data_IF_716149822124
#
_entry.id   IF_716149822124
#
_cell.length_a   1.000
_cell.length_b   1.000
_cell.length_c   1.000
_cell.angle_alpha   90.00
_cell.angle_beta   90.00
_cell.angle_gamma   90.00
#
_symmetry.space_group_name_H-M   'P 1'
#
loop_
_entity.id
_entity.type
_entity.pdbx_description
1 polymer ?
#
# COMPACT_ATOMS: atom_id res chain seq x y z
N UNK A 1 -3.49 -12.03 1.25
CA UNK A 1 -4.10 -12.10 -0.42
C UNK A 1 -4.79 -10.18 -0.66
N UNK A 2 -3.54 -9.69 -1.49
CA UNK A 2 -4.55 -8.50 -1.88
C UNK A 2 -5.72 -7.75 -2.10
N UNK A 3 -6.43 -6.72 -2.29
CA UNK A 3 -7.67 -6.43 -2.81
C UNK A 3 -7.19 -6.50 -4.30
N UNK A 4 -8.32 -7.22 -5.05
CA UNK A 4 -7.90 -7.09 -6.77
C UNK A 4 -8.56 -6.22 -7.00
N UNK A 5 -9.16 -5.16 -6.58
CA UNK A 5 -9.43 -3.55 -6.78
C UNK A 5 -8.54 -3.14 -8.16
N UNK A 6 -8.27 -2.88 -9.67
CA UNK A 6 -7.61 -1.76 -9.65
C UNK A 6 -8.40 -0.65 -10.29
N UNK A 7 -7.93 0.59 -10.65
CA UNK A 7 -8.27 1.87 -10.75
C UNK A 7 -7.04 2.69 -11.64
N UNK A 8 -7.78 2.80 -12.40
CA UNK A 8 -6.92 4.25 -13.77
C UNK A 8 -6.68 5.17 -13.00
N UNK A 9 -5.44 5.82 -13.14
CA UNK A 9 -5.45 7.27 -12.52
C UNK A 9 -6.22 8.42 -13.43
N UNK A 10 -6.81 9.58 -13.22
CA UNK A 10 -7.25 10.14 -13.53
C UNK A 10 -6.12 10.93 -14.59
N UNK A 11 -5.99 11.58 -15.71
CA UNK A 11 -4.82 12.65 -16.62
C UNK A 11 -4.16 13.53 -15.59
N UNK A 12 -5.27 13.93 -14.93
CA UNK A 12 -5.20 15.63 -13.89
C UNK A 12 -4.38 14.81 -12.99
N UNK A 13 -4.39 14.26 -11.98
CA UNK A 13 -4.21 13.14 -11.24
C UNK A 13 -2.81 12.70 -11.59
N UNK A 14 -2.84 12.27 -11.78
CA UNK A 14 -1.40 11.13 -13.02
C UNK A 14 -0.43 12.28 -13.05
N UNK A 15 -0.68 13.67 -13.73
CA UNK A 15 0.27 14.79 -13.92
C UNK A 15 0.53 15.31 -12.27
N UNK A 16 -0.33 15.64 -11.58
CA UNK A 16 0.19 15.92 -10.55
C UNK A 16 0.83 14.96 -9.68
N UNK A 17 0.44 14.14 -9.61
CA UNK A 17 1.36 12.61 -8.99
C UNK A 17 2.65 12.63 -9.12
N UNK A 18 2.92 12.75 -10.74
CA UNK A 18 4.52 13.11 -11.02
C UNK A 18 4.96 14.11 -10.61
N UNK A 19 4.47 15.48 -10.45
CA UNK A 19 5.22 16.38 -9.79
C UNK A 19 5.34 16.62 -8.21
N UNK A 20 4.85 15.44 -7.62
CA UNK A 20 5.16 15.02 -6.42
C UNK A 20 6.30 14.08 -6.33
N UNK A 21 5.97 13.54 -7.26
CA UNK A 21 6.87 11.98 -6.84
C UNK A 21 8.38 12.31 -7.81
N UNK A 22 9.21 11.49 -6.09
CA UNK A 22 10.91 11.58 -5.92
C UNK A 22 10.88 11.17 -7.50
N UNK A 23 10.87 9.87 -8.02
CA UNK A 23 11.11 9.36 -8.80
C UNK A 23 10.98 10.01 -10.03
N UNK A 24 9.94 10.66 -10.11
CA UNK A 24 8.92 11.32 -11.11
C UNK A 24 8.24 10.38 -12.29
N UNK A 25 8.41 8.97 -11.67
CA UNK A 25 7.91 8.02 -12.82
C UNK A 25 6.51 7.34 -11.86
N UNK A 26 5.54 7.83 -12.01
CA UNK A 26 4.11 7.45 -11.37
C UNK A 26 3.08 6.61 -12.50
N UNK A 27 3.01 5.19 -12.28
CA UNK A 27 2.28 4.46 -12.95
C UNK A 27 0.61 4.93 -13.27
N UNK A 28 0.17 4.59 -14.61
CA UNK A 28 -1.22 5.11 -14.91
C UNK A 28 -2.50 4.15 -14.06
N UNK A 29 -2.15 2.80 -13.64
CA UNK A 29 -2.96 2.37 -12.94
C UNK A 29 -2.24 1.54 -11.96
N UNK A 30 -2.91 1.37 -10.75
CA UNK A 30 -2.94 0.90 -9.40
C UNK A 30 -3.83 -0.10 -8.94
N UNK A 31 -2.96 -0.98 -8.86
CA UNK A 31 -4.01 -2.01 -7.72
C UNK A 31 -3.74 -1.81 -6.20
N UNK A 32 -5.22 -1.98 -5.24
CA UNK A 32 -5.55 -1.81 -4.48
C UNK A 32 -4.65 -1.88 -3.12
N UNK A 33 -3.31 -2.19 -2.50
CA UNK A 33 -2.66 -2.18 -1.35
C UNK A 33 -2.87 -3.30 -0.01
N UNK A 34 -4.06 -2.80 0.10
CA UNK A 34 -4.90 -2.98 1.25
C UNK A 34 -5.33 -4.98 0.98
N UNK A 35 -5.29 -5.51 2.27
CA UNK A 35 -5.83 -7.08 2.27
C UNK A 35 -7.39 -6.65 2.14
N UNK A 36 -7.75 -7.93 1.69
CA UNK A 36 -8.85 -8.39 0.74
C UNK A 36 -10.15 -7.61 1.26
N UNK A 37 -10.66 -6.71 0.94
CA UNK A 37 -12.04 -5.96 1.37
C UNK A 37 -13.06 -5.85 0.94
N UNK A 38 -14.75 -5.78 1.54
CA UNK A 38 -15.52 -5.79 0.54
C UNK A 38 -16.49 -4.48 0.75
N UNK A 39 -15.81 -3.12 1.44
CA UNK A 39 -16.27 -1.86 1.73
C UNK A 39 -15.21 -0.59 2.30
N UNK A 40 -15.70 0.03 2.08
CA UNK A 40 -14.23 1.29 2.70
C UNK A 40 -13.74 1.41 1.09
N UNK A 41 -12.43 2.71 1.64
CA UNK A 41 -11.68 3.03 0.38
C UNK A 41 -10.44 2.04 0.54
N UNK A 42 -9.90 2.21 -0.89
CA UNK A 42 -8.94 1.25 -1.71
C UNK A 42 -8.24 2.68 -1.62
N UNK A 43 -6.63 1.81 -1.58
CA UNK A 43 -5.26 2.48 -1.72
C UNK A 43 -3.95 1.99 -2.33
N UNK A 44 -4.05 2.94 -3.52
CA UNK A 44 -2.53 2.44 -4.26
C UNK A 44 -1.65 2.93 -3.95
N UNK A 45 -0.44 2.35 -3.64
CA UNK A 45 0.79 2.87 -3.94
C UNK A 45 1.33 3.83 -4.81
N UNK A 46 1.42 4.80 -5.20
CA UNK A 46 2.41 5.88 -6.42
C UNK A 46 3.68 5.65 -6.11
N UNK A 47 4.36 6.44 -5.00
CA UNK A 47 5.41 6.12 -4.92
C UNK A 47 5.97 6.44 -3.45
N UNK A 48 7.41 6.37 -3.10
CA UNK A 48 7.88 7.12 -1.79
C UNK A 48 8.45 8.34 -1.73
N UNK A 49 8.53 8.97 -0.63
CA UNK A 49 8.44 10.34 -0.48
C UNK A 49 9.84 10.89 0.74
N UNK A 50 9.35 11.99 0.99
CA UNK A 50 10.36 12.11 1.89
C UNK A 50 10.63 11.15 2.92
N UNK A 51 11.38 10.94 3.50
CA UNK A 51 11.58 10.17 5.07
C UNK A 51 10.76 9.98 5.85
N UNK A 52 9.65 7.97 5.33
CA UNK A 52 8.63 7.88 6.52
C UNK A 52 7.54 8.02 5.75
N UNK A 53 6.89 8.28 4.60
CA UNK A 53 6.15 8.95 3.66
C UNK A 53 5.86 8.72 2.44
N UNK A 54 4.72 8.26 1.89
CA UNK A 54 4.59 7.82 0.54
C UNK A 54 3.27 8.51 0.32
N UNK A 55 3.58 8.69 -1.18
CA UNK A 55 1.94 9.29 -2.05
C UNK A 55 1.01 8.02 -2.43
N UNK A 56 -0.23 7.95 -2.21
CA UNK A 56 -1.38 7.66 -2.40
C UNK A 56 -1.84 7.62 -3.18
N UNK A 57 -2.40 6.91 -3.54
CA UNK A 57 -3.69 7.10 -4.93
C UNK A 57 -5.27 6.54 -3.77
N UNK A 58 -6.04 7.14 -3.49
CA UNK A 58 -7.53 6.83 -2.96
C UNK A 58 -8.41 6.92 -3.37
N UNK A 59 -9.45 6.14 -3.73
CA UNK A 59 -10.53 5.85 -4.01
C UNK A 59 -11.84 4.95 -3.91
N UNK A 60 -13.00 5.90 -3.63
CA UNK A 60 -14.06 4.79 -3.09
C UNK A 60 -14.96 5.63 -4.14
N UNK A 61 -15.44 4.12 -5.23
CA UNK A 61 -16.93 4.12 -6.26
C UNK A 61 -15.90 5.53 -7.20
N UNK A 62 -16.38 6.70 -7.62
CA UNK A 62 -16.34 7.51 -8.48
C UNK A 62 -15.10 8.40 -7.67
N UNK A 63 -15.32 8.76 -6.45
CA UNK A 63 -14.36 9.63 -5.34
C UNK A 63 -13.15 9.18 -5.56
N UNK A 64 -12.22 9.90 -6.03
CA UNK A 64 -10.94 9.60 -5.90
C UNK A 64 -10.18 10.88 -5.53
N UNK A 65 -8.91 10.70 -4.76
CA UNK A 65 -7.86 11.92 -4.89
C UNK A 65 -6.27 10.82 -3.92
N UNK A 66 -5.49 12.11 -4.25
CA UNK A 66 -4.07 11.89 -4.08
C UNK A 66 -3.81 12.42 -2.16
N UNK A 67 -3.38 11.22 -1.41
CA UNK A 67 -2.89 11.56 -0.68
C UNK A 67 -1.38 11.48 -0.27
N UNK A 68 -0.80 12.13 0.64
CA UNK A 68 0.46 11.44 1.65
C UNK A 68 0.15 11.09 2.88
N UNK A 69 0.59 9.79 3.28
CA UNK A 69 0.71 9.11 4.37
C UNK A 69 1.74 8.70 4.67
N UNK A 70 1.66 8.96 6.07
CA UNK A 70 3.11 8.33 7.16
C UNK A 70 3.36 6.71 6.70
N UNK A 71 4.23 6.55 6.57
CA UNK A 71 4.38 4.98 6.66
C UNK A 71 4.39 4.10 8.11
N UNK A 72 3.86 2.99 8.11
CA UNK A 72 3.30 1.98 9.29
C UNK A 72 4.34 1.90 9.83
N UNK A 73 4.78 2.30 11.68
CA UNK A 73 5.75 2.33 12.52
C UNK A 73 5.83 0.88 12.79
N UNK A 74 4.84 -0.43 12.62
CA UNK A 74 4.99 -1.30 12.99
C UNK A 74 6.17 -2.36 11.88
N UNK A 75 7.01 -2.89 13.24
CA UNK A 75 8.14 -4.03 12.52
C UNK A 75 7.61 -5.42 12.99
N UNK A 76 7.58 -6.34 11.64
CA UNK A 76 7.15 -7.82 11.71
C UNK A 76 8.26 -8.44 13.47
N UNK A 77 7.04 -9.89 14.24
CA UNK A 77 7.69 -10.33 14.89
C UNK A 77 9.01 -10.92 14.65
N UNK A 78 9.15 -11.01 13.84
CA UNK A 78 10.71 -11.86 13.07
C UNK A 78 12.19 -11.30 13.78
N UNK A 79 13.27 -11.36 13.70
CA UNK A 79 14.44 -11.36 13.59
C UNK A 79 14.99 -10.18 13.06
N UNK A 80 14.70 -10.02 11.48
CA UNK A 80 14.65 -9.18 10.54
C UNK A 80 13.71 -8.28 11.06
N UNK A 81 12.90 -7.76 11.80
CA UNK A 81 12.23 -7.05 12.23
C UNK A 81 11.33 -6.25 10.93
N UNK A 82 11.30 -6.89 9.82
CA UNK A 82 10.32 -6.65 8.58
C UNK A 82 9.31 -5.71 8.65
N UNK A 83 9.55 -4.35 7.94
CA UNK A 83 8.65 -3.54 7.94
C UNK A 83 7.77 -3.72 7.64
N UNK A 84 6.62 -2.96 7.84
CA UNK A 84 5.02 -2.49 6.83
C UNK A 84 5.17 -1.83 5.54
N UNK A 85 4.88 -1.87 4.48
CA UNK A 85 5.25 -1.51 3.32
C UNK A 85 3.33 -0.76 2.81
N UNK A 86 3.20 -0.40 3.91
CA UNK A 86 1.47 0.31 4.23
C UNK A 86 1.66 1.43 5.25
N UNK A 87 0.88 2.55 5.15
CA UNK A 87 0.40 3.56 5.49
C UNK A 87 0.10 3.52 6.85
N UNK A 88 0.80 4.20 8.01
CA UNK A 88 0.15 4.22 9.21
C UNK A 88 -1.21 4.65 9.81
N UNK A 89 -1.68 3.24 10.44
CA UNK A 89 -3.17 3.35 11.00
C UNK A 89 -3.82 2.30 9.50
N UNK A 90 -3.21 1.84 8.51
CA UNK A 90 -4.05 0.89 7.92
C UNK A 90 -5.01 -0.04 8.18
N UNK A 91 -6.18 -0.72 7.14
CA UNK A 91 -7.15 -1.42 8.21
C UNK A 91 -6.40 -2.72 8.10
N UNK A 92 -7.23 -3.82 8.82
CA UNK A 92 -6.19 -5.27 9.17
C UNK A 92 -5.11 -5.93 9.11
N UNK A 93 -4.17 -5.69 8.36
CA UNK A 93 -3.42 -6.66 8.38
C UNK A 93 -2.30 -6.33 7.77
N UNK A 94 -0.51 -6.34 8.43
CA UNK A 94 0.42 -5.94 7.74
C UNK A 94 0.88 -6.89 6.44
N UNK A 95 1.90 -6.19 5.57
CA UNK A 95 2.23 -6.96 4.31
C UNK A 95 3.06 -8.69 4.65
N UNK A 96 3.75 -8.34 5.71
CA UNK A 96 4.30 -9.58 6.36
C UNK A 96 3.14 -10.67 6.59
N UNK A 97 1.93 -10.69 6.99
CA UNK A 97 1.21 -11.38 7.45
C UNK A 97 0.26 -11.51 6.42
N UNK A 98 0.42 -11.60 5.23
CA UNK A 98 0.04 -12.01 3.69
C UNK A 98 0.71 -13.04 3.50
N UNK A 99 2.33 -13.09 3.64
CA UNK A 99 2.90 -13.64 3.12
C UNK A 99 3.59 -15.09 3.84
N UNK A 100 2.99 -15.03 4.89
CA UNK A 100 2.55 -16.21 5.96
C UNK A 100 1.51 -17.38 5.98
N UNK A 101 0.85 -17.91 4.44
CA UNK A 101 -0.17 -18.97 5.64
C UNK A 101 0.68 -19.68 6.25
N UNK A 102 0.58 -20.34 7.37
CA UNK A 102 1.18 -21.01 8.16
C UNK A 102 1.81 -22.10 7.42
N UNK A 103 3.39 -22.23 6.92
CA UNK A 103 3.99 -23.13 7.45
C UNK A 103 4.66 -23.69 8.73
N UNK A 104 3.34 -24.79 9.30
CA UNK A 104 3.92 -24.95 10.42
C UNK A 104 5.16 -26.02 10.32
N UNK A 105 5.80 -25.53 11.30
CA UNK A 105 6.61 -26.57 11.63
C UNK A 105 7.82 -26.98 10.94
N UNK A 106 9.45 -26.52 11.61
CA UNK A 106 10.27 -27.45 10.90
C UNK A 106 10.39 -28.81 11.53
N UNK A 107 10.17 -30.13 11.46
CA UNK A 107 10.13 -31.35 11.43
C UNK A 107 11.83 -31.66 12.01
N UNK A 108 11.81 -31.82 12.74
CA UNK A 108 13.32 -31.90 13.88
C UNK A 108 13.30 -33.85 13.62
N UNK A 109 14.05 -34.24 13.02
CA UNK A 109 14.67 -35.56 13.43
C UNK A 109 15.91 -35.81 12.31
#
# INVERSE_FOLDING_TARGET
>A
MRCAQWRLLPPDLAREARGRSASGCVDSAVQCQLCTHREGQHYGLLDDLEYGTALWFRWDGSDVELVVLPDCPVAGPGPDREGCCLFAGHAKQHTWEEAHPMEDVPCTS
#
